data_IF_873997002516
#
_entry.id   IF_873997002516
#
_cell.length_a   1.000
_cell.length_b   1.000
_cell.length_c   1.000
_cell.angle_alpha   90.00
_cell.angle_beta   90.00
_cell.angle_gamma   90.00
#
_symmetry.space_group_name_H-M   'P 1'
#
loop_
_entity.id
_entity.type
_entity.pdbx_description
1 polymer ?
#
# COMPACT_ATOMS: atom_id res chain seq x y z
N UNK A 1 4.26 -4.35 6.37
CA UNK A 1 4.26 -5.41 5.02
C UNK A 1 2.89 -6.85 5.96
N UNK A 2 2.52 -6.73 5.30
CA UNK A 2 1.17 -8.45 5.77
C UNK A 2 2.53 -9.33 5.73
N UNK A 3 2.55 -10.08 7.06
CA UNK A 3 3.35 -11.20 7.06
C UNK A 3 2.73 -12.95 7.50
N UNK A 4 1.35 -12.62 7.64
CA UNK A 4 0.74 -13.67 7.84
C UNK A 4 -1.42 -13.39 7.12
N UNK A 5 -1.43 -14.47 6.76
CA UNK A 5 -2.54 -14.02 5.85
C UNK A 5 -2.83 -13.95 4.47
N UNK A 6 -3.12 -12.56 3.90
CA UNK A 6 -2.87 -12.41 2.23
C UNK A 6 -1.43 -12.29 2.61
N UNK A 7 -0.19 -12.74 2.07
CA UNK A 7 1.20 -12.28 2.18
C UNK A 7 1.18 -11.17 1.21
N UNK A 8 2.62 -10.44 2.11
CA UNK A 8 3.21 -9.52 0.81
C UNK A 8 2.66 -8.21 0.67
N UNK A 9 1.73 -7.99 1.01
CA UNK A 9 0.97 -6.65 0.85
C UNK A 9 1.93 -5.39 1.70
N UNK A 10 2.33 -4.79 1.17
CA UNK A 10 3.47 -3.78 1.54
C UNK A 10 2.31 -2.16 1.52
N UNK A 11 2.71 -1.04 2.59
CA UNK A 11 2.15 -0.25 2.84
C UNK A 11 3.27 0.94 3.41
N UNK A 12 3.19 1.90 2.93
CA UNK A 12 4.56 2.87 3.36
C UNK A 12 3.58 4.30 3.86
N UNK A 13 4.26 3.37 5.01
CA UNK A 13 3.69 4.98 5.94
C UNK A 13 4.13 6.17 5.97
N UNK A 14 3.42 7.17 5.98
CA UNK A 14 3.60 8.47 6.25
C UNK A 14 3.15 8.94 7.82
N UNK A 15 3.79 10.49 7.68
CA UNK A 15 3.42 11.02 9.06
C UNK A 15 2.26 11.33 9.73
N UNK A 16 1.29 11.54 8.96
CA UNK A 16 0.02 11.58 9.23
C UNK A 16 -0.63 10.37 9.85
N UNK A 17 -0.67 9.33 9.59
CA UNK A 17 -0.97 7.91 9.38
C UNK A 17 -0.77 7.57 11.14
N UNK A 18 -1.94 7.16 11.56
CA UNK A 18 -2.05 6.29 12.69
C UNK A 18 -2.19 5.19 12.39
N UNK A 19 -1.74 4.10 12.71
CA UNK A 19 -1.32 2.69 13.00
C UNK A 19 -1.34 1.75 13.97
N UNK A 20 -1.95 0.69 14.10
CA UNK A 20 -1.71 0.05 14.99
C UNK A 20 -1.03 -1.41 14.55
N UNK A 21 -0.53 -2.35 15.55
CA UNK A 21 0.17 -3.47 15.24
C UNK A 21 -0.56 -4.96 15.22
N UNK A 22 -1.25 -5.37 14.87
CA UNK A 22 -1.97 -6.79 15.34
C UNK A 22 -1.33 -7.87 15.54
N UNK A 23 -0.87 -8.38 16.57
CA UNK A 23 -0.49 -9.57 16.80
C UNK A 23 0.49 -10.12 16.21
N UNK A 24 1.43 -9.67 15.52
CA UNK A 24 2.42 -10.39 14.77
C UNK A 24 2.20 -10.48 13.57
N UNK A 25 0.75 -10.12 13.06
CA UNK A 25 0.52 -10.17 11.27
C UNK A 25 1.08 -9.07 10.34
N UNK A 26 1.97 -7.99 11.13
CA UNK A 26 2.76 -7.20 10.22
C UNK A 26 4.27 -7.11 10.70
N UNK A 27 4.80 -7.29 9.73
CA UNK A 27 6.36 -7.00 9.85
C UNK A 27 6.52 -5.39 9.34
N UNK A 28 7.33 -3.95 9.81
CA UNK A 28 7.67 -2.86 10.06
C UNK A 28 9.29 -3.30 9.48
N UNK A 29 9.51 -2.68 8.03
CA UNK A 29 10.77 -2.38 7.98
C UNK A 29 11.32 -0.93 8.31
N UNK A 30 11.99 -0.85 9.06
CA UNK A 30 12.32 0.67 9.48
C UNK A 30 13.78 1.15 9.89
N UNK A 31 14.76 1.82 10.26
CA UNK A 31 16.01 2.58 10.26
C UNK A 31 16.66 1.76 8.98
N UNK A 32 16.22 2.26 7.57
CA UNK A 32 17.43 2.12 6.49
C UNK A 32 17.97 3.24 6.24
N UNK A 33 19.02 3.65 6.34
CA UNK A 33 19.92 4.98 6.07
C UNK A 33 20.32 4.90 4.81
N UNK A 34 21.15 3.74 4.41
CA UNK A 34 21.51 4.23 3.07
C UNK A 34 20.19 3.71 1.88
N UNK A 35 19.30 3.51 2.19
CA UNK A 35 18.19 3.08 0.91
C UNK A 35 16.92 4.10 1.40
N UNK A 36 16.24 5.11 0.34
CA UNK A 36 15.13 5.57 0.47
C UNK A 36 14.20 4.64 0.73
N UNK A 37 12.58 4.95 1.71
CA UNK A 37 11.33 3.95 1.42
C UNK A 37 10.59 4.15 0.50
N UNK A 38 11.16 5.01 -0.33
CA UNK A 38 10.27 4.83 -1.94
C UNK A 38 10.85 3.36 -2.66
N UNK A 39 12.38 2.98 -2.36
CA UNK A 39 13.30 2.15 -3.26
C UNK A 39 12.66 1.02 -2.36
N UNK A 40 12.97 1.27 -0.85
CA UNK A 40 12.16 -0.67 -0.85
C UNK A 40 10.56 -0.68 -0.77
N UNK A 41 9.87 0.22 -0.97
CA UNK A 41 8.64 0.03 -1.12
C UNK A 41 8.39 -0.19 -2.57
N UNK A 42 8.95 -0.36 -3.89
CA UNK A 42 8.43 -0.33 -4.92
C UNK A 42 9.29 -1.55 -5.14
N UNK A 43 10.10 -1.86 -4.74
CA UNK A 43 10.68 -3.21 -4.12
C UNK A 43 9.63 -4.01 -3.70
N UNK A 44 9.24 -3.86 -2.97
CA UNK A 44 8.11 -5.04 -2.07
C UNK A 44 7.08 -5.15 -3.04
N UNK A 45 6.53 -4.21 -3.90
CA UNK A 45 5.56 -4.23 -4.64
C UNK A 45 5.72 -4.73 -5.89
N UNK A 46 7.12 -4.84 -6.54
CA UNK A 46 7.60 -4.89 -7.72
C UNK A 46 7.54 -7.06 -7.91
N UNK A 47 7.30 -7.19 -8.69
CA UNK A 47 7.28 -8.56 -9.59
C UNK A 47 8.18 -9.26 -8.69
N UNK A 48 9.24 -9.00 -8.60
CA UNK A 48 10.83 -9.48 -8.38
C UNK A 48 10.30 -9.62 -6.53
N UNK A 49 10.38 -9.05 -6.42
CA UNK A 49 10.03 -8.61 -4.86
C UNK A 49 9.12 -9.52 -4.29
N UNK A 50 7.95 -9.85 -5.05
CA UNK A 50 7.00 -10.51 -4.38
C UNK A 50 7.24 -11.71 -5.01
N UNK A 51 7.95 -12.56 -5.67
CA UNK A 51 8.69 -13.28 -6.14
C UNK A 51 9.51 -13.86 -4.97
N UNK A 52 10.55 -13.05 -4.23
CA UNK A 52 11.07 -13.06 -3.84
C UNK A 52 10.52 -13.59 -1.86
N UNK A 53 9.32 -12.91 -1.79
CA UNK A 53 8.93 -12.64 -0.47
C UNK A 53 8.01 -14.46 -0.90
N UNK A 54 7.77 -15.09 -1.82
CA UNK A 54 7.09 -16.27 -2.24
C UNK A 54 8.50 -17.47 -2.13
N UNK A 55 9.35 -17.22 -1.99
CA UNK A 55 10.23 -17.87 -2.12
C UNK A 55 10.44 -18.23 -0.74
N UNK A 56 10.76 -17.50 0.51
CA UNK A 56 10.85 -17.55 1.86
C UNK A 56 9.79 -17.63 2.51
N UNK A 57 8.58 -17.65 2.17
CA UNK A 57 7.46 -18.47 3.02
C UNK A 57 7.75 -19.11 3.45
N UNK A 58 6.87 -19.48 4.86
CA UNK A 58 6.91 -21.15 5.31
C UNK A 58 5.87 -21.80 5.63
N UNK A 59 5.17 -22.81 6.32
CA UNK A 59 3.98 -23.28 6.28
C UNK A 59 3.11 -23.82 5.24
N UNK A 60 2.65 -24.93 5.34
CA UNK A 60 1.16 -24.96 4.58
C UNK A 60 -0.04 -24.63 4.89
N UNK A 61 -0.40 -25.17 5.82
CA UNK A 61 -1.27 -24.60 6.18
C UNK A 61 -1.80 -23.09 6.42
N UNK A 62 -1.61 -22.46 7.07
CA UNK A 62 -0.91 -21.32 7.65
C UNK A 62 0.24 -21.00 6.98
N UNK A 63 0.40 -19.84 5.96
CA UNK A 63 1.80 -18.90 5.53
C UNK A 63 2.03 -18.35 6.21
N UNK A 64 3.33 -18.22 6.38
CA UNK A 64 3.89 -16.82 7.01
C UNK A 64 5.30 -16.19 6.91
N UNK A 65 5.41 -15.05 6.50
CA UNK A 65 6.91 -14.78 6.67
C UNK A 65 7.32 -14.37 7.75
N UNK A 66 8.69 -15.11 8.36
CA UNK A 66 8.91 -15.25 9.26
C UNK A 66 10.29 -13.47 9.38
N UNK A 67 10.71 -13.12 10.45
CA UNK A 67 11.82 -12.09 10.40
C UNK A 67 12.88 -12.91 9.97
N UNK A 68 13.78 -13.97 10.49
CA UNK A 68 14.34 -14.47 9.64
C UNK A 68 14.62 -14.71 8.59
N UNK A 69 13.54 -15.03 7.70
CA UNK A 69 13.38 -15.39 6.05
C UNK A 69 13.67 -13.61 5.77
N UNK A 70 13.25 -12.79 6.18
CA UNK A 70 13.12 -11.71 5.44
C UNK A 70 14.54 -11.09 5.70
N UNK A 71 15.29 -11.32 7.04
CA UNK A 71 16.97 -11.09 6.87
C UNK A 71 17.26 -11.53 5.97
N UNK A 72 16.75 -12.95 5.97
CA UNK A 72 17.67 -13.34 4.58
C UNK A 72 17.54 -12.89 3.18
N UNK A 73 16.53 -12.49 2.81
CA UNK A 73 16.45 -11.40 1.79
C UNK A 73 17.64 -10.42 1.47
N UNK A 74 18.60 -10.41 0.07
CA UNK A 74 19.24 -9.56 -0.38
C UNK A 74 18.51 -9.75 -2.04
N UNK A 75 19.07 -8.17 -2.72
CA UNK A 75 19.11 -7.46 -3.47
C UNK A 75 20.17 -6.47 -4.10
N UNK A 76 20.37 -6.18 -4.75
CA UNK A 76 21.21 -5.66 -5.67
C UNK A 76 20.70 -4.11 -5.76
N UNK A 77 21.31 -3.49 -4.78
CA UNK A 77 20.87 -1.64 -4.96
C UNK A 77 21.99 -1.03 -5.87
N UNK A 78 21.48 -0.22 -6.72
CA UNK A 78 21.83 0.61 -7.94
C UNK A 78 22.75 1.89 -6.71
N UNK A 79 23.74 2.39 -7.77
CA UNK A 79 24.48 3.24 -7.08
C UNK A 79 24.19 4.59 -6.48
N UNK A 80 24.00 4.91 -5.68
CA UNK A 80 23.51 6.63 -5.11
C UNK A 80 23.02 7.20 -6.07
N UNK A 81 24.11 7.89 -6.90
CA UNK A 81 23.87 8.99 -7.89
C UNK A 81 22.69 8.48 -8.97
N UNK A 82 22.20 7.21 -9.17
CA UNK A 82 21.49 6.53 -9.84
C UNK A 82 19.96 6.92 -8.82
N UNK A 83 20.11 6.64 -7.84
CA UNK A 83 19.00 6.45 -6.46
C UNK A 83 18.69 7.86 -7.07
N UNK A 84 19.34 8.84 -6.72
CA UNK A 84 19.30 10.10 -6.70
C UNK A 84 18.54 10.96 -7.49
N UNK A 85 18.96 10.34 -8.76
CA UNK A 85 18.50 10.81 -10.54
C UNK A 85 17.16 10.53 -10.86
N UNK A 86 16.99 9.62 -10.00
CA UNK A 86 15.38 8.98 -10.23
C UNK A 86 14.68 9.28 -9.06
N UNK A 87 15.02 9.87 -7.69
CA UNK A 87 14.00 9.92 -6.44
C UNK A 87 12.72 11.14 -6.69
N UNK A 88 12.78 11.74 -7.25
CA UNK A 88 11.74 12.92 -7.63
C UNK A 88 10.78 11.79 -8.74
N UNK A 89 10.82 11.44 -9.40
CA UNK A 89 9.97 10.67 -10.23
C UNK A 89 9.47 9.63 -9.54
N UNK A 90 9.90 8.62 -8.40
CA UNK A 90 9.56 7.69 -7.60
C UNK A 90 8.43 8.16 -6.34
N UNK A 91 9.05 9.36 -6.24
CA UNK A 91 8.03 10.05 -5.01
C UNK A 91 7.00 10.37 -5.69
N UNK A 92 7.15 10.99 -7.12
CA UNK A 92 5.64 11.18 -7.97
C UNK A 92 5.12 10.33 -8.03
N UNK A 93 5.51 9.13 -8.31
CA UNK A 93 5.19 8.11 -8.77
C UNK A 93 4.29 7.36 -7.64
N UNK A 94 4.62 7.23 -6.26
CA UNK A 94 4.07 6.89 -5.66
C UNK A 94 2.97 7.77 -4.83
N UNK A 95 3.31 9.45 -4.91
CA UNK A 95 2.41 10.25 -4.54
C UNK A 95 0.83 10.00 -5.58
N UNK A 96 0.64 9.54 -6.62
CA UNK A 96 0.27 9.59 -7.30
C UNK A 96 -0.66 8.22 -7.10
N UNK A 97 -0.37 7.25 -6.76
CA UNK A 97 -0.80 5.98 -6.67
C UNK A 97 -1.20 6.11 -4.93
N UNK A 98 -1.10 7.10 -4.26
CA UNK A 98 -1.29 7.33 -2.87
C UNK A 98 -2.59 7.84 -2.71
N UNK A 99 -3.03 8.87 -3.73
CA UNK A 99 -3.59 9.76 -4.45
C UNK A 99 -5.27 9.12 -4.78
N UNK A 100 -4.68 8.16 -5.80
CA UNK A 100 -6.16 7.33 -6.61
C UNK A 100 -6.28 6.49 -5.31
N UNK A 101 -5.63 5.85 -4.43
CA UNK A 101 -6.41 4.91 -3.57
C UNK A 101 -6.95 5.62 -3.09
N UNK A 102 -6.47 6.87 -2.20
CA UNK A 102 -7.66 7.87 -1.29
C UNK A 102 -8.82 8.33 -2.43
N UNK A 103 -8.76 8.29 -3.36
CA UNK A 103 -10.17 8.79 -4.31
C UNK A 103 -10.21 7.42 -4.98
N UNK A 104 -10.02 6.36 -4.76
CA UNK A 104 -10.82 5.25 -4.72
C UNK A 104 -12.19 5.13 -3.53
N UNK A 105 -11.01 5.06 -2.07
CA UNK A 105 -12.04 4.88 -1.14
C UNK A 105 -13.45 5.60 -1.11
N UNK A 106 -12.42 7.01 -1.35
CA UNK A 106 -13.91 8.22 -1.12
C UNK A 106 -14.95 7.83 -2.34
N UNK A 107 -14.49 7.26 -3.46
CA UNK A 107 -15.65 7.47 -4.43
C UNK A 107 -16.57 5.76 -3.77
N UNK A 108 -15.73 4.60 -3.12
CA UNK A 108 -16.27 3.91 -2.60
C UNK A 108 -17.41 3.89 -1.97
N UNK A 109 -16.74 4.66 -0.69
CA UNK A 109 -17.68 4.87 0.53
C UNK A 109 -19.07 5.61 0.15
N UNK A 110 -18.86 6.51 -0.81
CA UNK A 110 -20.03 7.99 -1.21
C UNK A 110 -20.63 6.94 -2.03
N UNK A 111 -20.34 6.07 -2.89
CA UNK A 111 -21.33 5.48 -3.49
C UNK A 111 -22.12 4.42 -2.56
N UNK A 112 -21.31 3.49 -1.60
CA UNK A 112 -22.10 2.46 -0.62
C UNK A 112 -23.05 3.50 0.42
N UNK A 113 -22.65 4.90 0.40
CA UNK A 113 -23.44 5.51 1.40
C UNK A 113 -24.82 5.96 0.70
N UNK A 114 -24.69 6.57 -0.25
CA UNK A 114 -25.40 7.03 -1.21
C UNK A 114 -26.44 5.96 -1.80
N UNK A 115 -26.56 4.43 -2.38
CA UNK A 115 -26.99 3.77 -3.04
C UNK A 115 -28.09 3.27 -1.97
N UNK A 116 -28.08 2.95 -0.76
CA UNK A 116 -29.33 2.77 0.35
C UNK A 116 -30.47 4.11 -0.06
N UNK A 117 -29.74 5.24 0.43
CA UNK A 117 -30.72 6.37 0.54
C UNK A 117 -31.48 6.42 -1.04
N UNK A 118 -30.60 6.07 -2.24
CA UNK A 118 -31.48 5.78 -3.53
C UNK A 118 -32.51 4.96 -3.55
N UNK A 119 -31.96 4.20 -2.70
CA UNK A 119 -32.99 2.88 -3.06
C UNK A 119 -34.22 3.07 -1.99
N UNK A 120 -34.08 3.81 -1.12
CA UNK A 120 -35.08 3.83 0.03
C UNK A 120 -35.96 4.96 -0.62
N UNK A 121 -35.17 5.95 -1.34
CA UNK A 121 -36.06 7.09 -1.70
C UNK A 121 -35.95 8.30 -0.89
N UNK A 122 -35.19 8.16 -0.14
CA UNK A 122 -34.55 9.41 0.98
C UNK A 122 -34.14 10.38 0.08
N UNK A 123 -33.31 9.81 -1.22
CA UNK A 123 -32.89 10.95 -2.07
C UNK A 123 -33.13 10.60 -3.29
N UNK A 124 -33.56 12.01 -4.20
CA UNK A 124 -34.13 11.95 -5.73
C UNK A 124 -32.81 12.29 -6.46
N UNK A 125 -32.94 11.52 -7.41
CA UNK A 125 -31.66 11.92 -8.85
C UNK A 125 -31.59 13.66 -8.61
N UNK A 126 -33.07 13.78 -9.36
CA UNK A 126 -33.71 15.26 -9.25
C UNK A 126 -33.47 16.36 -8.47
N UNK A 127 -32.72 16.13 -7.22
CA UNK A 127 -32.34 16.44 -6.29
C UNK A 127 -30.94 17.44 -6.09
N UNK A 128 -30.33 15.92 -6.61
CA UNK A 128 -28.67 15.88 -6.73
C UNK A 128 -28.40 16.96 -7.79
N UNK A 129 -28.66 16.54 -9.71
CA UNK A 129 -28.42 17.80 -10.15
C UNK A 129 -28.88 19.14 -10.30
N UNK A 130 -29.12 19.51 -9.44
CA UNK A 130 -29.34 21.17 -8.96
C UNK A 130 -28.35 21.72 -8.77
N UNK A 131 -27.48 21.18 -8.03
CA UNK A 131 -25.89 21.40 -7.22
C UNK A 131 -24.96 21.55 -7.87
N UNK A 132 -24.56 20.79 -8.65
CA UNK A 132 -23.71 20.96 -9.80
C UNK A 132 -23.09 21.86 -10.56
N UNK A 133 -24.12 22.56 -11.36
CA UNK A 133 -24.10 23.68 -11.68
C UNK A 133 -24.05 25.00 -11.51
N UNK A 134 -22.97 25.73 -10.52
CA UNK A 134 -22.38 26.69 -10.35
C UNK A 134 -21.20 26.57 -10.36
#
# INVERSE_FOLDING_TARGET
>A
MTSVGTLGVAYRVRKSDKFYFKDGNLTWFKDFKKIPSSIIYLWLISKIGQEELQSIKIGSTQEALTIEGLKGISFRIPPKERIDSYQIEFDNIIKKMESNQETIQTLTQTRDNLLPKLMSGEVRVSELNTKIIK
#
